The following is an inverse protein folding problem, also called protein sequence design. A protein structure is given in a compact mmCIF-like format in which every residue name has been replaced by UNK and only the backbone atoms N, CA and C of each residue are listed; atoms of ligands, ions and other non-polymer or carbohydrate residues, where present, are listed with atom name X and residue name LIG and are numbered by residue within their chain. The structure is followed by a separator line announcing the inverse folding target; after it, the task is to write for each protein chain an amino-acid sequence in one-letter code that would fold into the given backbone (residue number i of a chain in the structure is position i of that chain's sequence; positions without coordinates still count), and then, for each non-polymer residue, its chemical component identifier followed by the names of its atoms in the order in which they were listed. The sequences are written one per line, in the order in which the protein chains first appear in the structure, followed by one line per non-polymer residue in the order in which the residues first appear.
data_IF_827461509102
#
_entry.id   IF_827461509102
#
_cell.length_a   1.000
_cell.length_b   1.000
_cell.length_c   1.000
_cell.angle_alpha   90.00
_cell.angle_beta   90.00
_cell.angle_gamma   90.00
#
_symmetry.space_group_name_H-M   'P 1'
#
loop_
_entity.id
_entity.type
_entity.pdbx_description
1 polymer ?
#
# COMPACT_ATOMS: atom_id res chain seq x y z
N UNK A 1 -12.79 27.57 -8.40
CA UNK A 1 -12.22 27.68 -7.18
C UNK A 1 -12.70 27.20 -5.93
N UNK A 2 -12.93 26.00 -5.75
CA UNK A 2 -13.55 24.70 -4.85
C UNK A 2 -12.98 25.78 -3.24
N UNK A 3 -13.68 25.39 -2.14
CA UNK A 3 -13.80 26.61 -0.98
C UNK A 3 -13.32 25.03 0.13
N UNK A 4 -12.26 24.72 0.27
CA UNK A 4 -11.61 23.72 1.02
C UNK A 4 -12.17 24.11 2.33
N UNK A 5 -12.71 25.10 2.53
CA UNK A 5 -12.38 25.49 4.56
C UNK A 5 -13.51 25.34 5.21
N UNK A 6 -14.52 24.75 4.63
CA UNK A 6 -16.17 24.21 5.60
C UNK A 6 -16.68 22.39 5.31
N UNK A 7 -15.51 21.72 4.96
CA UNK A 7 -16.17 20.52 4.83
C UNK A 7 -15.48 19.37 5.80
N UNK A 8 -16.14 19.02 6.69
CA UNK A 8 -15.72 17.80 7.34
C UNK A 8 -15.58 16.43 6.46
N UNK A 9 -14.05 16.16 6.51
CA UNK A 9 -13.93 14.65 5.99
C UNK A 9 -13.82 13.82 7.06
N UNK A 10 -14.58 12.85 6.33
CA UNK A 10 -14.76 11.37 6.98
C UNK A 10 -13.64 10.36 6.57
N UNK A 11 -13.67 9.91 7.64
CA UNK A 11 -12.23 8.92 7.27
C UNK A 11 -12.02 7.63 7.46
N UNK A 12 -12.12 6.83 6.68
CA UNK A 12 -11.95 4.75 6.73
C UNK A 12 -10.66 5.15 6.76
N UNK A 13 -10.08 3.88 7.49
CA UNK A 13 -8.96 3.13 7.52
C UNK A 13 -9.26 1.65 7.14
N UNK A 14 -8.70 1.20 6.52
CA UNK A 14 -8.09 -0.39 6.25
C UNK A 14 -7.12 -1.05 6.71
N UNK A 15 -7.30 -1.36 7.77
CA UNK A 15 -6.59 -2.23 8.45
C UNK A 15 -7.30 -3.45 8.84
N UNK A 16 -6.21 -4.46 9.47
CA UNK A 16 -6.22 -5.99 9.96
C UNK A 16 -6.50 -5.71 11.43
N UNK A 17 -6.92 -6.54 12.04
CA UNK A 17 -7.37 -6.84 13.32
C UNK A 17 -6.52 -7.29 14.07
N UNK A 18 -5.82 -7.88 13.56
CA UNK A 18 -5.63 -9.36 14.49
C UNK A 18 -4.19 -9.60 14.35
N UNK A 19 -2.76 -9.86 14.57
CA UNK A 19 -1.65 -10.09 14.47
C UNK A 19 -1.50 -11.68 15.33
N UNK A 20 -0.53 -12.03 15.40
CA UNK A 20 -0.11 -13.29 16.02
C UNK A 20 1.35 -13.29 16.62
N UNK A 21 1.73 -12.89 17.46
CA UNK A 21 3.34 -13.31 18.36
C UNK A 21 2.99 -14.49 19.31
N UNK A 22 4.34 -15.51 19.26
CA UNK A 22 4.25 -16.75 19.53
C UNK A 22 3.19 -17.55 19.77
N UNK A 23 2.25 -17.59 18.60
CA UNK A 23 1.18 -18.83 18.85
C UNK A 23 0.04 -17.82 19.51
N UNK A 24 0.35 -16.81 20.27
CA UNK A 24 -1.52 -15.99 20.54
C UNK A 24 -1.57 -15.06 19.90
N UNK A 25 -2.95 -15.06 19.75
CA UNK A 25 -3.52 -13.79 18.74
C UNK A 25 -3.47 -12.19 19.22
N UNK A 26 -2.89 -11.27 19.23
CA UNK A 26 -2.63 -10.10 19.83
C UNK A 26 -3.35 -9.19 18.81
N UNK A 27 -4.02 -7.71 19.57
CA UNK A 27 -4.63 -7.27 18.50
C UNK A 27 -3.48 -5.93 18.09
N UNK A 28 -3.30 -5.58 17.14
CA UNK A 28 -2.42 -4.40 16.72
C UNK A 28 -3.59 -3.41 17.21
N UNK A 29 -3.26 -2.57 18.53
CA UNK A 29 -3.92 -1.43 18.32
C UNK A 29 -3.00 -0.44 18.00
N UNK A 30 -3.74 0.71 17.42
CA UNK A 30 -3.16 2.04 17.22
C UNK A 30 -4.00 2.91 17.01
N UNK A 31 -3.42 4.31 16.90
CA UNK A 31 -4.35 5.71 17.19
C UNK A 31 -4.44 6.60 15.66
N UNK A 32 -4.91 7.41 15.62
CA UNK A 32 -4.95 8.33 14.32
C UNK A 32 -5.24 9.97 14.54
N UNK A 33 -4.29 10.53 14.63
CA UNK A 33 -4.30 12.33 14.29
C UNK A 33 -4.38 13.02 13.03
N UNK A 34 -5.08 14.00 12.56
CA UNK A 34 -4.93 14.81 11.80
C UNK A 34 -4.37 16.13 12.30
N UNK A 35 -3.66 16.66 11.87
CA UNK A 35 -3.11 17.80 12.01
C UNK A 35 -3.06 18.11 13.80
N UNK A 36 -2.38 17.11 14.15
CA UNK A 36 -1.98 17.21 15.76
C UNK A 36 -3.30 17.38 16.59
N UNK A 37 -4.53 16.81 15.97
CA UNK A 37 -6.06 16.66 16.90
C UNK A 37 -6.23 14.82 16.56
N UNK A 38 -5.78 14.63 17.62
CA UNK A 38 -6.65 13.07 18.02
C UNK A 38 -7.95 12.48 17.75
N UNK A 39 -8.43 11.62 16.12
CA UNK A 39 -9.34 11.53 15.75
C UNK A 39 -9.79 10.05 16.34
N UNK A 40 -8.73 8.93 16.26
CA UNK A 40 -9.25 8.10 16.81
C UNK A 40 -8.22 7.39 17.46
N UNK A 41 -8.70 7.08 18.53
CA UNK A 41 -7.88 6.42 19.73
C UNK A 41 -7.58 4.33 19.58
N UNK A 42 -8.50 3.74 19.17
CA UNK A 42 -8.98 2.41 19.10
C UNK A 42 -9.18 1.78 17.63
N UNK A 43 -7.97 1.76 16.22
CA UNK A 43 -8.37 1.15 15.73
C UNK A 43 -7.28 -0.39 15.69
N UNK A 44 -7.79 -1.16 14.59
CA UNK A 44 -7.10 -2.54 14.68
C UNK A 44 -7.65 -3.33 15.37
N UNK A 45 -8.23 -3.27 15.51
CA UNK A 45 -9.00 -4.00 17.16
C UNK A 45 -10.18 -5.05 16.68
N UNK A 46 -10.81 -4.72 15.60
CA UNK A 46 -12.50 -5.28 15.20
C UNK A 46 -11.95 -6.80 14.29
N UNK A 47 -12.26 -8.07 14.14
CA UNK A 47 -11.90 -9.10 13.65
C UNK A 47 -10.51 -9.54 13.35
N UNK A 48 -10.95 -10.20 12.60
CA UNK A 48 -9.55 -11.01 12.12
C UNK A 48 -9.02 -10.93 10.69
N UNK A 49 -9.88 -10.10 9.57
CA UNK A 49 -9.64 -9.57 8.46
C UNK A 49 -9.28 -8.18 8.07
N UNK A 50 -9.21 -8.18 6.96
CA UNK A 50 -8.74 -6.64 6.15
C UNK A 50 -10.15 -5.77 5.92
N UNK A 51 -11.00 -4.98 6.79
CA UNK A 51 -11.87 -4.27 6.48
C UNK A 51 -11.46 -2.81 6.61
N UNK A 52 -12.41 -1.97 6.30
CA UNK A 52 -12.15 -0.09 6.51
C UNK A 52 -13.10 -0.43 8.09
N UNK A 53 -12.67 0.44 8.70
CA UNK A 53 -12.37 1.12 10.24
C UNK A 53 -13.18 2.55 9.88
N UNK A 54 -14.41 3.09 10.38
CA UNK A 54 -14.65 4.67 10.33
C UNK A 54 -13.09 4.98 11.96
N UNK A 55 -12.71 5.99 11.28
CA UNK A 55 -12.18 6.60 12.08
C UNK A 55 -12.12 7.86 12.89
N UNK A 56 -13.34 8.62 12.28
CA UNK A 56 -13.85 9.28 12.58
C UNK A 56 -14.06 10.84 11.83
N UNK A 57 -14.33 12.22 12.17
CA UNK A 57 -13.88 13.42 10.86
C UNK A 57 -13.65 13.80 11.57
N UNK A 58 -12.96 15.14 10.29
CA UNK A 58 -11.82 16.07 10.57
C UNK A 58 -12.78 16.89 9.98
N UNK A 59 -12.59 18.45 10.55
CA UNK A 59 -12.60 19.16 9.56
C UNK A 59 -11.47 20.28 9.25
N UNK A 60 -11.32 19.82 7.38
CA UNK A 60 -9.85 20.64 7.21
C UNK A 60 -9.89 22.00 7.74
N UNK A 61 -9.15 22.76 8.09
CA UNK A 61 -9.23 24.59 8.40
C UNK A 61 -7.41 24.78 7.46
N UNK A 62 -7.02 23.97 6.64
CA UNK A 62 -5.80 23.96 6.25
C UNK A 62 -5.38 23.07 4.49
N UNK A 63 -4.47 23.43 3.65
CA UNK A 63 -4.51 22.63 2.28
C UNK A 63 -4.18 21.98 2.73
N UNK A 64 -2.71 21.78 3.55
CA UNK A 64 -1.90 20.38 3.55
C UNK A 64 -2.77 19.74 5.33
N UNK A 65 -2.33 18.43 4.72
CA UNK A 65 -3.32 17.71 5.95
C UNK A 65 -2.16 16.37 6.34
N UNK A 66 -1.40 16.79 7.59
CA UNK A 66 -0.60 15.66 8.08
C UNK A 66 -1.17 14.86 9.15
N UNK A 67 -0.88 13.76 8.73
CA UNK A 67 -1.53 12.22 9.34
C UNK A 67 -0.78 11.39 10.03
N UNK A 68 -0.99 11.02 10.96
CA UNK A 68 -0.11 10.50 12.22
C UNK A 68 -0.50 9.17 12.52
N UNK A 69 0.08 7.65 12.40
CA UNK A 69 -0.40 6.73 13.23
C UNK A 69 0.02 6.79 14.41
N UNK A 70 -0.03 6.73 15.25
CA UNK A 70 -0.06 6.07 16.93
C UNK A 70 0.27 4.77 16.87
N UNK A 71 1.55 4.30 17.42
CA UNK A 71 1.40 2.46 17.96
C UNK A 71 1.21 2.69 19.37
N UNK A 72 0.30 2.11 20.01
CA UNK A 72 -0.64 2.42 21.10
C UNK A 72 0.08 0.90 21.98
N UNK A 73 0.76 -0.25 21.13
CA UNK A 73 1.36 -1.39 21.87
C UNK A 73 2.24 -1.89 21.24
N UNK A 74 2.80 -1.45 20.75
CA UNK A 74 4.51 -1.87 20.43
C UNK A 74 4.79 -2.94 19.33
N UNK A 75 2.95 -3.52 18.73
CA UNK A 75 2.89 -4.71 18.06
C UNK A 75 1.45 -4.49 17.69
N UNK A 76 1.99 -4.93 15.89
CA UNK A 76 1.50 -5.51 14.85
C UNK A 76 0.06 -4.26 14.77
N UNK A 77 0.32 -3.04 15.13
CA UNK A 77 -0.66 -1.99 14.41
C UNK A 77 -0.39 -2.08 13.15
N UNK A 78 -1.17 -2.42 12.04
CA UNK A 78 -1.30 -2.18 10.67
C UNK A 78 -2.56 -0.99 9.54
N UNK A 79 -1.76 -0.52 8.99
CA UNK A 79 -2.77 0.40 7.89
C UNK A 79 -2.37 0.19 6.24
N UNK A 80 -3.30 -0.34 5.63
CA UNK A 80 -2.76 -0.70 4.40
C UNK A 80 -3.25 0.65 3.90
N UNK A 81 -4.31 1.28 4.09
CA UNK A 81 -4.92 2.45 3.38
C UNK A 81 -6.02 3.60 4.15
N UNK A 82 -5.71 4.92 4.01
CA UNK A 82 -6.31 5.79 4.30
C UNK A 82 -7.49 6.41 3.58
N UNK A 83 -8.97 7.04 3.73
CA UNK A 83 -9.37 7.25 2.62
C UNK A 83 -10.35 8.46 3.36
N UNK A 84 -10.09 9.82 2.44
CA UNK A 84 -10.97 10.68 3.33
C UNK A 84 -12.46 11.39 2.19
N UNK A 85 -13.27 11.33 2.53
CA UNK A 85 -14.53 11.92 2.00
C UNK A 85 -14.86 12.83 2.43
N UNK A 86 -15.95 13.67 1.66
CA UNK A 86 -16.81 14.77 2.39
C UNK A 86 -18.06 14.12 2.22
N UNK A 87 -18.76 13.28 1.76
CA UNK A 87 -19.90 12.23 2.00
C UNK A 87 -20.09 11.22 3.09
N UNK A 88 -21.27 11.28 3.56
CA UNK A 88 -21.07 10.00 4.52
C UNK A 88 -21.62 8.70 3.87
N UNK A 89 -22.22 8.74 2.68
CA UNK A 89 -22.61 7.54 2.26
C UNK A 89 -21.43 6.61 0.77
N UNK A 90 -20.44 7.09 0.86
CA UNK A 90 -19.33 7.01 0.20
C UNK A 90 -18.15 6.19 0.81
N UNK A 91 -18.50 4.69 1.57
CA UNK A 91 -17.88 3.98 2.42
C UNK A 91 -17.82 3.07 1.23
N UNK A 92 -15.55 3.05 1.27
CA UNK A 92 -14.66 1.73 0.61
C UNK A 92 -15.27 0.63 1.28
N UNK A 93 -15.98 -0.33 0.21
CA UNK A 93 -15.85 -1.82 0.19
C UNK A 93 -14.56 -2.48 0.58
N UNK A 94 -15.16 -3.79 1.12
CA UNK A 94 -13.97 -4.25 2.49
C UNK A 94 -13.40 -5.52 1.21
N UNK A 95 -14.53 -5.52 0.07
CA UNK A 95 -14.25 -6.84 -0.77
C UNK A 95 -13.32 -6.28 -1.70
N UNK A 96 -12.14 -7.38 -1.85
CA UNK A 96 -10.87 -6.61 -2.77
C UNK A 96 -11.69 -6.92 -4.29
N UNK A 97 -12.40 -7.21 -5.37
CA UNK A 97 -13.15 -7.00 -5.99
C UNK A 97 -13.76 -5.70 -6.18
N UNK A 98 -14.42 -5.57 -5.33
CA UNK A 98 -15.37 -4.48 -5.44
C UNK A 98 -14.55 -3.11 -4.77
N UNK A 99 -13.62 -3.56 -3.87
CA UNK A 99 -12.84 -2.47 -3.98
C UNK A 99 -12.19 -2.24 -4.74
N UNK A 100 -11.43 -2.83 -5.59
CA UNK A 100 -10.75 -2.30 -7.14
C UNK A 100 -10.98 -1.65 -7.82
N UNK A 101 -12.59 -2.29 -7.85
CA UNK A 101 -13.71 -1.12 -8.85
C UNK A 101 -13.62 0.27 -8.34
N UNK A 102 -14.02 0.33 -7.27
CA UNK A 102 -14.22 1.25 -6.16
C UNK A 102 -12.79 2.63 -6.47
N UNK A 103 -11.65 1.60 -6.08
CA UNK A 103 -9.99 2.40 -6.19
C UNK A 103 -10.77 3.47 -7.98
N UNK A 104 -10.29 2.14 -9.12
CA UNK A 104 -10.26 2.64 -10.05
C UNK A 104 -11.47 3.43 -10.76
N UNK A 105 -12.68 3.50 -9.84
CA UNK A 105 -13.54 4.88 -10.34
C UNK A 105 -13.26 6.08 -9.51
N UNK A 106 -12.36 6.14 -8.65
CA UNK A 106 -12.21 7.35 -7.74
C UNK A 106 -10.95 7.66 -8.75
N UNK A 107 -10.46 7.29 -8.81
CA UNK A 107 -8.93 7.49 -9.75
C UNK A 107 -9.31 7.82 -11.32
N UNK A 108 -10.29 7.64 -11.60
CA UNK A 108 -10.99 8.06 -13.16
C UNK A 108 -9.89 6.60 -14.03
N UNK A 109 -9.72 5.52 -13.34
CA UNK A 109 -9.26 4.31 -14.58
C UNK A 109 -10.53 3.12 -14.87
N UNK A 110 -11.58 4.42 -15.22
CA UNK A 110 -12.45 3.43 -15.67
C UNK A 110 -12.50 2.58 -17.53
N UNK A 111 -11.77 3.41 -17.84
CA UNK A 111 -11.33 3.42 -19.40
C UNK A 111 -10.42 2.10 -19.06
N UNK A 112 -10.81 1.17 -20.55
CA UNK A 112 -9.74 0.03 -20.58
C UNK A 112 -8.54 0.73 -20.71
N UNK A 113 -7.63 -0.17 -20.29
CA UNK A 113 -5.31 0.23 -19.82
C UNK A 113 -5.64 -0.10 -21.49
N UNK A 114 -4.22 1.01 -21.96
CA UNK A 114 -3.49 0.71 -23.19
C UNK A 114 -3.11 -0.86 -23.34
N UNK A 115 -3.48 -1.47 -24.59
CA UNK A 115 -2.93 -2.50 -24.76
C UNK A 115 -1.24 -2.62 -25.57
N UNK A 116 -0.79 -3.17 -25.20
CA UNK A 116 0.77 -2.89 -25.65
C UNK A 116 1.23 -4.61 -26.06
N UNK A 117 1.87 -4.86 -26.76
CA UNK A 117 3.04 -6.27 -27.32
C UNK A 117 4.35 -6.49 -26.95
N UNK A 118 4.63 -7.32 -26.11
CA UNK A 118 5.74 -8.04 -25.71
C UNK A 118 6.00 -9.21 -26.75
N UNK A 119 7.64 -9.74 -26.02
CA UNK A 119 8.11 -11.12 -26.13
C UNK A 119 8.14 -11.96 -25.10
N UNK A 120 8.26 -11.32 -24.31
CA UNK A 120 8.56 -11.01 -22.52
C UNK A 120 7.45 -10.30 -21.80
N UNK A 121 6.99 -11.20 -20.98
CA UNK A 121 6.31 -9.97 -19.99
C UNK A 121 7.08 -10.75 -17.93
N UNK A 122 8.07 -9.74 -17.47
CA UNK A 122 8.40 -10.42 -16.48
C UNK A 122 7.75 -9.71 -15.30
N UNK A 123 7.18 -10.37 -14.20
CA UNK A 123 6.24 -9.61 -13.09
C UNK A 123 7.19 -10.02 -12.00
N UNK A 124 7.61 -8.56 -11.37
CA UNK A 124 8.42 -8.69 -10.17
C UNK A 124 9.83 -8.33 -10.96
N UNK A 125 10.65 -7.05 -10.40
CA UNK A 125 11.82 -6.66 -10.23
C UNK A 125 12.92 -7.22 -8.94
N UNK A 126 12.55 -8.21 -8.80
CA UNK A 126 13.55 -8.46 -7.83
C UNK A 126 14.75 -9.11 -8.79
N UNK A 127 16.19 -9.63 -7.88
CA UNK A 127 16.95 -9.73 -8.51
C UNK A 127 16.53 -10.94 -9.85
N UNK A 128 16.13 -11.85 -9.31
CA UNK A 128 15.45 -12.85 -10.61
C UNK A 128 14.83 -12.29 -11.50
N UNK A 129 14.12 -11.65 -11.36
CA UNK A 129 12.98 -10.68 -12.32
C UNK A 129 14.24 -9.87 -13.45
N UNK A 130 15.07 -9.27 -12.53
CA UNK A 130 15.94 -8.29 -13.53
C UNK A 130 16.65 -8.81 -14.30
N UNK A 131 17.21 -10.02 -13.19
CA UNK A 131 18.48 -10.57 -14.38
C UNK A 131 17.46 -11.39 -15.70
N UNK A 132 16.75 -12.33 -15.59
CA UNK A 132 15.57 -12.57 -16.96
C UNK A 132 14.82 -11.74 -17.96
N UNK A 133 14.85 -10.27 -17.01
CA UNK A 133 14.89 -8.96 -18.13
C UNK A 133 15.84 -9.02 -18.75
N UNK A 134 16.88 -8.32 -18.42
CA UNK A 134 18.08 -8.27 -19.15
C UNK A 134 18.16 -8.94 -20.22
N UNK A 135 18.75 -10.42 -19.67
CA UNK A 135 19.00 -11.19 -20.53
C UNK A 135 18.57 -12.04 -21.70
N UNK A 136 17.01 -11.59 -21.73
CA UNK A 136 16.08 -11.39 -22.60
C UNK A 136 16.11 -10.17 -23.86
N UNK A 137 16.57 -8.54 -23.05
CA UNK A 137 16.58 -7.71 -23.86
C UNK A 137 17.62 -7.83 -24.43
N UNK A 138 19.13 -8.26 -24.01
CA UNK A 138 20.36 -8.56 -24.57
C UNK A 138 19.97 -9.35 -25.81
N UNK A 139 19.33 -10.24 -25.67
CA UNK A 139 19.02 -11.13 -26.60
C UNK A 139 18.01 -10.89 -27.89
N UNK A 140 17.61 -9.56 -27.98
CA UNK A 140 16.74 -8.85 -28.59
C UNK A 140 15.07 -8.93 -28.81
N UNK A 141 14.43 -9.43 -27.62
CA UNK A 141 12.80 -9.55 -27.11
C UNK A 141 12.78 -7.75 -26.82
N UNK A 142 11.87 -7.94 -27.28
CA UNK A 142 11.08 -6.80 -26.47
C UNK A 142 10.21 -7.01 -25.13
N UNK A 143 10.88 -6.62 -24.13
CA UNK A 143 10.41 -6.88 -22.38
C UNK A 143 10.01 -5.76 -22.31
N UNK A 144 8.76 -6.39 -21.63
CA UNK A 144 8.10 -5.43 -19.92
C UNK A 144 8.57 -6.03 -18.92
N UNK A 145 8.89 -5.38 -17.90
CA UNK A 145 9.54 -5.37 -16.47
C UNK A 145 8.64 -5.11 -15.69
N UNK A 146 7.58 -5.52 -15.13
CA UNK A 146 6.73 -5.15 -14.08
C UNK A 146 6.96 -5.08 -12.41
N UNK A 147 6.88 -3.59 -12.13
CA UNK A 147 7.45 -4.00 -10.95
C UNK A 147 6.62 -2.96 -10.17
N UNK A 148 5.88 -3.52 -8.68
CA UNK A 148 4.97 -2.86 -7.65
C UNK A 148 5.87 -1.63 -7.10
N UNK A 149 7.06 -1.85 -6.67
CA UNK A 149 7.75 -0.95 -5.54
C UNK A 149 8.74 0.05 -6.50
N UNK A 150 8.75 1.12 -5.23
CA UNK A 150 9.41 2.18 -5.89
C UNK A 150 10.97 2.37 -6.55
N UNK A 151 11.90 1.12 -6.17
CA UNK A 151 12.85 0.28 -6.82
C UNK A 151 12.82 -0.86 -7.11
N UNK A 152 13.08 -0.86 -7.80
CA UNK A 152 14.08 -2.01 -8.47
C UNK A 152 15.13 -3.30 -7.80
N UNK A 153 15.38 -4.51 -7.54
CA UNK A 153 15.90 -4.92 -6.59
C UNK A 153 15.75 -6.07 -5.41
N UNK A 154 14.16 -5.42 -5.55
CA UNK A 154 13.52 -6.56 -4.34
C UNK A 154 13.99 -6.28 -2.80
N UNK A 155 14.57 -7.49 -2.11
CA UNK A 155 15.00 -7.63 -0.85
C UNK A 155 16.72 -7.18 -0.99
N UNK A 156 17.05 -7.05 -2.12
CA UNK A 156 18.72 -6.49 -2.26
C UNK A 156 18.54 -5.38 -2.57
N UNK A 157 17.43 -4.39 -2.69
CA UNK A 157 17.30 -2.88 -2.95
C UNK A 157 17.60 -2.30 -1.93
N UNK A 158 17.80 -1.05 -2.17
CA UNK A 158 17.64 0.38 -1.10
C UNK A 158 16.60 -0.02 0.11
N UNK A 159 15.55 -0.31 0.05
CA UNK A 159 14.62 -0.58 1.02
C UNK A 159 15.03 -1.78 1.84
N UNK A 160 15.35 -2.88 1.38
CA UNK A 160 15.35 -3.93 2.81
C UNK A 160 17.21 -3.89 3.09
N UNK A 161 18.12 -3.85 1.73
CA UNK A 161 19.38 -3.88 2.17
C UNK A 161 19.55 -5.42 2.78
N UNK A 162 19.18 -6.86 1.83
CA UNK A 162 19.64 -7.87 2.12
C UNK A 162 20.78 -7.96 1.27
N UNK A 163 21.92 -8.17 1.65
CA UNK A 163 23.31 -8.62 1.28
C UNK A 163 23.05 -10.01 0.10
N UNK A 164 23.45 -10.45 -0.83
CA UNK A 164 23.61 -11.43 -1.46
C UNK A 164 24.74 -12.29 -1.49
N UNK A 165 24.53 -13.39 -0.36
CA UNK A 165 25.06 -14.20 0.40
C UNK A 165 25.03 -15.61 -0.75
N UNK A 166 25.97 -16.20 -0.62
CA UNK A 166 26.15 -17.56 -0.88
C UNK A 166 28.33 -18.00 -1.81
N UNK A 167 27.89 -19.12 -1.82
CA UNK A 167 29.10 -19.01 -2.95
C UNK A 167 29.14 -18.81 -4.28
N UNK A 168 29.78 -17.48 -4.57
CA UNK A 168 29.71 -16.48 -5.81
C UNK A 168 30.99 -16.66 -6.48
N UNK A 169 31.05 -17.64 -7.95
CA UNK A 169 31.52 -18.20 -8.56
C UNK A 169 32.10 -16.88 -9.13
N UNK A 170 32.78 -15.76 -8.41
CA UNK A 170 33.39 -14.41 -9.18
C UNK A 170 34.96 -15.39 -10.47
N UNK A 171 34.49 -14.80 -11.40
CA UNK A 171 35.63 -14.64 -12.32
C UNK A 171 35.08 -15.98 -13.24
N UNK A 172 34.06 -17.02 -12.91
CA UNK A 172 34.13 -17.73 -13.69
C UNK A 172 33.24 -17.50 -15.46
N UNK A 173 32.55 -16.35 -15.56
CA UNK A 173 31.77 -16.43 -16.25
C UNK A 173 32.04 -14.78 -16.92
N UNK A 174 32.27 -14.91 -17.96
CA UNK A 174 32.66 -13.01 -18.48
C UNK A 174 31.44 -11.85 -18.10
#
# INVERSE_FOLDING_TARGET
MYNFQKMAHIIFLYAPTTGRLHGRRVKGLFGLSVNGKKISYRLGIIGNQWIWQYAGQYQATEKNIHIVLHDLKGFDGRCDAIYFTTRKDDIPPSDMAALNNFRRAKLGLLAPPKTESYDLVVIGAGIAGMSTAVSAARLGCKVALINDRPVVGGNNSSEIRVHLGGAIEIGKYP
#
